data_IF_734491447571
#
_entry.id   IF_734491447571
#
_cell.length_a   1.000
_cell.length_b   1.000
_cell.length_c   1.000
_cell.angle_alpha   90.00
_cell.angle_beta   90.00
_cell.angle_gamma   90.00
#
_symmetry.space_group_name_H-M   'P 1'
#
loop_
_entity.id
_entity.type
_entity.pdbx_description
1 polymer ?
#
# COMPACT_ATOMS: atom_id res chain seq x y z
N UNK A 1 -3.99 -28.69 1.21
CA UNK A 1 -5.49 -28.55 0.71
C UNK A 1 -5.57 -26.77 0.64
N UNK A 2 -5.01 -26.49 -0.78
CA UNK A 2 -5.63 -24.28 -1.12
C UNK A 2 -6.92 -24.68 -0.49
N UNK A 3 -7.57 -24.13 0.32
CA UNK A 3 -8.85 -23.68 0.32
C UNK A 3 -9.22 -22.39 -0.59
N UNK A 4 -9.78 -23.15 -1.59
CA UNK A 4 -11.16 -22.13 -2.62
C UNK A 4 -11.22 -20.75 -1.85
N UNK A 5 -10.78 -20.04 -2.62
CA UNK A 5 -11.41 -18.57 -2.38
C UNK A 5 -13.03 -18.27 -2.24
N UNK A 6 -13.53 -18.12 -0.79
CA UNK A 6 -14.90 -18.27 -1.06
C UNK A 6 -15.07 -16.60 -1.15
N UNK A 7 -15.55 -16.04 -2.49
CA UNK A 7 -16.37 -14.95 -2.34
C UNK A 7 -17.69 -14.39 -2.28
N UNK A 8 -18.16 -15.68 -1.79
CA UNK A 8 -19.67 -15.66 -1.29
C UNK A 8 -19.91 -14.71 0.00
N UNK A 9 -18.47 -14.67 0.86
CA UNK A 9 -18.46 -14.60 2.44
C UNK A 9 -17.82 -13.15 2.39
N UNK A 10 -17.70 -12.93 0.93
CA UNK A 10 -17.25 -11.07 0.90
C UNK A 10 -18.39 -10.06 1.07
N UNK A 11 -18.05 -9.08 1.79
CA UNK A 11 -18.98 -7.98 2.23
C UNK A 11 -19.29 -7.16 1.08
N UNK A 12 -20.28 -6.87 0.62
CA UNK A 12 -20.40 -5.78 -0.40
C UNK A 12 -20.51 -6.89 -1.63
N UNK A 13 -21.57 -6.44 -2.74
CA UNK A 13 -21.69 -7.43 -4.00
C UNK A 13 -20.34 -7.28 -4.44
N UNK A 14 -19.49 -8.45 -4.43
CA UNK A 14 -18.39 -8.28 -5.27
C UNK A 14 -17.72 -8.11 -6.83
N UNK A 15 -17.91 -7.19 -7.60
CA UNK A 15 -17.65 -6.97 -8.76
C UNK A 15 -15.75 -7.48 -9.27
N UNK A 16 -15.64 -7.88 -10.65
CA UNK A 16 -14.34 -8.30 -10.79
C UNK A 16 -13.52 -7.49 -11.84
N UNK A 17 -12.55 -7.53 -11.37
CA UNK A 17 -11.46 -6.35 -12.11
C UNK A 17 -10.26 -7.26 -12.47
N UNK A 18 -9.91 -6.94 -13.67
CA UNK A 18 -9.05 -7.67 -14.32
C UNK A 18 -7.46 -7.05 -15.41
N UNK A 19 -6.74 -7.20 -14.42
CA UNK A 19 -5.15 -6.86 -14.78
C UNK A 19 -4.63 -7.44 -16.10
N UNK A 20 -4.21 -6.63 -17.28
CA UNK A 20 -2.98 -7.55 -17.78
C UNK A 20 -1.74 -6.24 -17.70
N UNK A 21 -0.62 -6.56 -17.50
CA UNK A 21 0.52 -6.26 -17.23
C UNK A 21 1.89 -7.39 -17.81
N UNK A 22 2.74 -6.55 -18.06
CA UNK A 22 4.27 -7.55 -18.81
C UNK A 22 3.78 -8.42 -18.81
N UNK A 23 2.96 -9.32 -19.42
CA UNK A 23 2.63 -11.10 -19.73
C UNK A 23 1.85 -11.64 -18.25
N UNK A 24 1.78 -10.40 -17.32
CA UNK A 24 0.83 -11.14 -16.39
C UNK A 24 -0.78 -10.78 -16.28
N UNK A 25 -1.33 -12.19 -16.34
CA UNK A 25 -3.12 -11.45 -16.40
C UNK A 25 -3.51 -11.55 -14.99
N UNK A 26 -3.80 -10.75 -14.02
CA UNK A 26 -4.56 -11.02 -12.05
C UNK A 26 -5.34 -10.27 -12.69
N UNK A 27 -6.36 -10.74 -11.73
CA UNK A 27 -7.56 -10.58 -11.08
C UNK A 27 -8.27 -10.05 -9.90
N UNK A 28 -8.86 -9.47 -9.40
CA UNK A 28 -8.90 -9.00 -8.48
C UNK A 28 -11.04 -8.60 -8.07
N UNK A 29 -11.26 -9.20 -6.77
CA UNK A 29 -12.59 -8.44 -6.77
C UNK A 29 -12.73 -7.40 -5.53
N UNK A 30 -13.43 -6.20 -6.38
CA UNK A 30 -13.88 -4.80 -5.27
C UNK A 30 -14.97 -5.24 -5.32
N UNK A 31 -15.73 -3.72 -4.24
CA UNK A 31 -16.98 -3.78 -4.02
C UNK A 31 -17.71 -3.01 -5.39
N UNK A 32 -19.16 -3.66 -5.45
CA UNK A 32 -19.64 -3.08 -7.45
C UNK A 32 -19.79 -1.77 -7.36
N UNK A 33 -20.45 -1.22 -5.69
CA UNK A 33 -20.64 -0.12 -5.96
C UNK A 33 -19.85 0.77 -4.42
N UNK A 34 -18.73 1.50 -4.63
CA UNK A 34 -18.07 1.84 -3.33
C UNK A 34 -18.91 2.91 -3.01
N UNK A 35 -20.17 3.51 -3.27
CA UNK A 35 -21.22 4.27 -2.80
C UNK A 35 -22.10 3.86 -1.31
N UNK A 36 -22.50 2.33 -1.94
CA UNK A 36 -22.40 1.50 -0.78
C UNK A 36 -22.39 1.00 0.43
N UNK A 37 -21.01 1.06 0.00
CA UNK A 37 -19.84 1.03 1.21
C UNK A 37 -19.92 2.43 2.20
N UNK A 38 -19.36 3.32 1.19
CA UNK A 38 -19.53 4.91 1.97
C UNK A 38 -20.93 4.91 3.16
N UNK A 39 -21.95 4.86 2.50
CA UNK A 39 -23.60 4.62 3.54
C UNK A 39 -23.42 3.72 4.45
N UNK A 40 -22.74 2.57 4.18
CA UNK A 40 -22.52 2.28 5.10
C UNK A 40 -21.67 2.19 6.66
N UNK A 41 -21.26 3.05 6.57
CA UNK A 41 -20.47 3.95 7.56
C UNK A 41 -21.63 4.79 8.45
N UNK A 42 -21.84 4.29 9.96
CA UNK A 42 -22.67 4.98 11.10
C UNK A 42 -21.64 6.51 11.14
N UNK A 43 -22.72 7.54 11.52
CA UNK A 43 -22.48 8.65 12.18
C UNK A 43 -21.42 8.29 13.07
N UNK A 44 -21.30 7.21 14.28
CA UNK A 44 -20.76 6.97 15.67
C UNK A 44 -19.26 6.63 15.19
N UNK A 45 -18.92 5.97 14.08
CA UNK A 45 -17.79 5.56 13.26
C UNK A 45 -17.25 6.43 12.63
N UNK A 46 -18.03 7.43 12.06
CA UNK A 46 -16.99 8.69 11.34
C UNK A 46 -16.92 9.46 12.04
N UNK A 47 -17.49 9.49 12.97
CA UNK A 47 -17.00 10.51 14.22
C UNK A 47 -15.81 10.39 14.79
N UNK A 48 -15.59 9.09 15.18
CA UNK A 48 -14.61 8.89 16.01
C UNK A 48 -13.07 9.20 15.11
N UNK A 49 -12.44 8.96 14.10
CA UNK A 49 -11.65 8.70 13.03
C UNK A 49 -12.17 9.82 11.49
N UNK A 50 -13.13 9.85 11.24
CA UNK A 50 -13.15 10.46 10.04
C UNK A 50 -12.89 9.59 8.64
N UNK A 51 -12.92 8.42 9.20
CA UNK A 51 -12.34 7.45 8.02
C UNK A 51 -13.29 7.09 7.11
N UNK A 52 -12.59 7.26 5.78
CA UNK A 52 -13.89 7.06 4.70
C UNK A 52 -12.87 5.92 3.66
N UNK A 53 -14.02 4.85 3.49
CA UNK A 53 -13.27 3.99 2.67
C UNK A 53 -12.94 3.81 1.42
N UNK A 54 -11.90 4.54 1.66
CA UNK A 54 -11.33 4.25 -0.02
C UNK A 54 -10.44 2.79 -0.20
N UNK A 55 -10.42 1.94 0.16
CA UNK A 55 -9.95 0.87 -0.02
C UNK A 55 -10.90 0.13 -0.61
N UNK A 56 -12.17 0.59 -1.05
CA UNK A 56 -13.35 0.11 -1.55
C UNK A 56 -12.97 0.19 -3.43
N UNK A 57 -12.29 1.03 -3.99
CA UNK A 57 -11.82 1.31 -5.23
C UNK A 57 -10.28 1.33 -5.18
N UNK A 58 -10.76 0.92 -6.96
CA UNK A 58 -9.23 0.81 -7.21
C UNK A 58 -8.78 2.01 -7.63
N UNK A 59 -7.23 2.48 -7.28
CA UNK A 59 -6.87 3.69 -7.20
C UNK A 59 -5.73 3.69 -8.66
N UNK A 60 -5.37 4.63 -9.74
CA UNK A 60 -4.90 4.68 -10.85
C UNK A 60 -3.40 4.49 -10.52
N UNK A 61 -3.12 5.05 -9.50
CA UNK A 61 -1.55 5.21 -8.81
C UNK A 61 -1.02 3.04 -8.40
N UNK A 62 -2.03 2.70 -8.06
CA UNK A 62 -1.74 1.46 -7.71
C UNK A 62 -1.76 0.16 -8.82
N UNK A 63 -2.30 0.86 -10.08
CA UNK A 63 -2.33 0.08 -11.39
C UNK A 63 -0.57 0.48 -12.45
N UNK A 64 -0.19 1.54 -12.14
CA UNK A 64 1.60 1.81 -12.74
C UNK A 64 2.08 1.47 -11.53
N UNK A 65 1.91 1.36 -9.99
CA UNK A 65 2.68 0.62 -8.91
C UNK A 65 2.87 -0.65 -9.27
N UNK A 66 1.59 -1.54 -9.22
CA UNK A 66 0.94 -2.69 -9.89
C UNK A 66 2.35 -3.15 -11.06
N UNK A 67 2.35 -1.99 -12.62
CA UNK A 67 3.40 -2.45 -13.34
C UNK A 67 4.79 -2.34 -13.29
N UNK A 68 5.17 -1.49 -12.32
CA UNK A 68 6.33 -1.44 -12.37
C UNK A 68 7.21 -2.30 -11.46
N UNK A 69 6.42 -3.05 -10.36
CA UNK A 69 6.55 -4.19 -9.27
C UNK A 69 6.82 -4.98 -10.37
N UNK A 70 6.04 -5.13 -11.23
CA UNK A 70 6.22 -6.92 -12.11
C UNK A 70 7.62 -6.59 -12.94
N UNK A 71 8.16 -5.50 -13.24
CA UNK A 71 9.09 -5.69 -14.15
C UNK A 71 10.32 -5.39 -13.23
N UNK A 72 10.24 -4.86 -12.33
CA UNK A 72 11.11 -4.91 -10.99
C UNK A 72 12.14 -6.34 -11.08
N UNK A 73 13.64 -6.21 -11.23
CA UNK A 73 14.38 -7.42 -10.80
C UNK A 73 14.89 -7.46 -9.55
N UNK A 74 13.55 -7.63 -8.52
CA UNK A 74 14.04 -8.15 -6.93
C UNK A 74 14.81 -9.42 -7.14
N UNK A 75 15.72 -9.18 -5.88
CA UNK A 75 16.30 -9.99 -5.26
C UNK A 75 15.37 -11.29 -4.39
N UNK A 76 15.74 -12.57 -4.27
CA UNK A 76 15.17 -13.49 -3.74
C UNK A 76 14.86 -13.12 -1.88
N UNK A 77 13.87 -13.54 -1.47
CA UNK A 77 13.70 -13.19 0.10
C UNK A 77 13.63 -12.32 0.71
N UNK A 78 13.26 -11.08 -0.30
CA UNK A 78 12.89 -9.68 -0.02
C UNK A 78 11.92 -9.35 0.70
N UNK A 79 11.58 -9.00 2.18
CA UNK A 79 10.83 -8.94 2.94
C UNK A 79 10.20 -7.12 2.57
N UNK A 80 8.57 -7.52 2.49
CA UNK A 80 8.15 -6.48 2.10
C UNK A 80 6.40 -5.94 2.82
N UNK A 81 6.34 -4.99 3.25
CA UNK A 81 5.51 -4.68 4.40
C UNK A 81 4.51 -3.57 2.61
N UNK A 82 3.48 -4.09 2.71
CA UNK A 82 2.58 -2.98 2.14
C UNK A 82 1.21 -2.08 2.99
N UNK A 83 1.70 -0.65 3.14
CA UNK A 83 0.62 0.10 4.33
C UNK A 83 -0.69 0.50 3.62
N UNK A 84 -1.56 0.47 4.10
CA UNK A 84 -2.89 0.83 3.49
C UNK A 84 -3.12 -0.29 1.94
N UNK A 85 -3.13 -1.59 2.65
CA UNK A 85 -3.50 -2.93 1.24
C UNK A 85 -4.89 -2.66 0.12
N UNK A 86 -5.42 -2.05 0.86
CA UNK A 86 -7.00 -1.96 0.25
C UNK A 86 -7.43 -3.12 -0.44
N UNK A 87 -7.33 -3.24 -1.62
CA UNK A 87 -7.56 -4.97 -2.30
C UNK A 87 -6.97 -5.60 -2.56
N UNK A 88 -5.15 -4.96 -1.46
CA UNK A 88 -4.56 -6.18 -1.98
C UNK A 88 -3.39 -5.95 -3.27
N UNK A 89 -3.88 -5.45 -4.26
CA UNK A 89 -3.12 -5.21 -5.59
C UNK A 89 -1.87 -5.60 -5.57
N UNK A 90 -0.97 -4.51 -4.73
CA UNK A 90 0.66 -4.46 -4.50
C UNK A 90 1.06 -5.43 -3.91
N UNK A 91 0.40 -5.96 -3.20
CA UNK A 91 0.80 -7.25 -2.04
C UNK A 91 1.03 -8.23 -3.07
N UNK A 92 -0.11 -8.64 -3.58
CA UNK A 92 -0.13 -9.74 -4.79
C UNK A 92 0.67 -10.14 -6.22
N UNK A 93 1.10 -8.09 -6.19
CA UNK A 93 1.97 -8.07 -7.34
C UNK A 93 3.79 -8.79 -6.86
N UNK A 94 3.91 -8.06 -5.61
CA UNK A 94 5.30 -8.50 -5.32
C UNK A 94 4.93 -9.99 -4.80
N UNK A 95 4.30 -10.77 -4.20
CA UNK A 95 4.28 -12.13 -4.09
C UNK A 95 4.75 -13.11 -5.30
N UNK A 96 3.82 -12.54 -6.34
CA UNK A 96 4.28 -13.20 -7.91
C UNK A 96 5.58 -12.91 -8.04
N UNK A 97 6.42 -11.38 -7.67
CA UNK A 97 8.07 -11.91 -7.70
C UNK A 97 8.64 -12.65 -6.77
N UNK A 98 8.13 -13.40 -6.00
CA UNK A 98 8.57 -13.94 -5.25
C UNK A 98 9.31 -13.33 -3.24
N UNK A 99 8.65 -12.29 -3.34
CA UNK A 99 8.89 -11.10 -2.23
C UNK A 99 7.61 -11.71 -1.50
N UNK A 100 8.65 -11.98 0.05
CA UNK A 100 7.72 -12.44 1.46
C UNK A 100 7.14 -10.66 1.39
N UNK A 101 5.58 -11.28 1.17
CA UNK A 101 4.71 -9.82 1.34
C UNK A 101 3.50 -9.62 3.01
N UNK A 102 3.77 -9.14 3.95
CA UNK A 102 2.63 -8.95 4.90
C UNK A 102 2.13 -7.15 4.32
N UNK A 103 0.88 -7.71 4.51
CA UNK A 103 -0.04 -6.26 4.34
C UNK A 103 -0.92 -6.07 4.89
N UNK A 104 -1.07 -4.85 4.88
CA UNK A 104 -1.65 -3.69 6.48
C UNK A 104 -2.65 -3.57 5.88
N UNK A 105 -3.77 -3.21 6.57
CA UNK A 105 -5.03 -1.81 6.38
C UNK A 105 -5.58 -1.75 7.86
N UNK A 106 -6.19 -0.75 8.41
CA UNK A 106 -7.04 -0.58 9.54
C UNK A 106 -8.02 -1.07 9.34
N UNK A 107 -9.07 -1.38 7.72
CA UNK A 107 -10.36 -1.89 7.65
C UNK A 107 -10.19 -3.11 7.77
N UNK A 108 -11.02 -3.52 8.36
CA UNK A 108 -11.35 -5.03 8.37
C UNK A 108 -12.04 -5.59 7.12
N UNK A 109 -12.87 -5.02 6.40
CA UNK A 109 -13.17 -5.38 4.81
C UNK A 109 -11.94 -5.03 3.93
N UNK A 110 -11.14 -4.21 3.66
CA UNK A 110 -10.04 -3.85 3.55
C UNK A 110 -9.04 -5.24 3.36
N UNK A 111 -9.24 -5.73 4.30
CA UNK A 111 -8.45 -6.97 5.00
C UNK A 111 -9.04 -8.19 4.67
N UNK A 112 -10.19 -8.50 4.83
CA UNK A 112 -11.00 -9.56 3.88
C UNK A 112 -10.92 -9.66 2.18
N UNK A 113 -11.15 -8.27 1.38
CA UNK A 113 -10.58 -8.31 0.12
C UNK A 113 -9.04 -8.86 -0.43
N UNK A 114 -8.10 -8.00 0.33
CA UNK A 114 -6.93 -8.03 0.18
C UNK A 114 -6.54 -9.66 0.04
N UNK A 115 -7.06 -10.12 1.70
CA UNK A 115 -6.97 -11.68 1.49
C UNK A 115 -7.34 -12.94 0.76
N UNK A 116 -8.98 -12.22 0.15
CA UNK A 116 -9.34 -13.23 -0.83
C UNK A 116 -8.41 -12.73 -2.16
N UNK A 117 -8.03 -11.54 -2.24
CA UNK A 117 -7.53 -11.20 -3.83
C UNK A 117 -6.24 -11.85 -4.03
N UNK A 118 -5.60 -12.21 -2.97
CA UNK A 118 -3.85 -12.49 -2.96
C UNK A 118 -4.03 -14.27 -3.23
N UNK A 119 -5.63 -14.67 -2.69
CA UNK A 119 -5.77 -16.51 -2.88
C UNK A 119 -5.67 -16.84 -4.70
N UNK A 120 -6.98 -15.69 -4.71
CA UNK A 120 -7.44 -15.97 -6.25
C UNK A 120 -6.02 -15.66 -7.17
N UNK A 121 -5.04 -15.22 -7.01
CA UNK A 121 -3.81 -15.10 -7.64
C UNK A 121 -2.99 -16.16 -7.02
N UNK A 122 -3.05 -17.32 -6.59
CA UNK A 122 -2.58 -18.08 -5.99
C UNK A 122 -1.06 -18.11 -5.11
N UNK A 123 -1.72 -17.01 -4.45
CA UNK A 123 -0.67 -16.42 -3.37
C UNK A 123 -0.93 -16.81 -1.88
N UNK A 124 -0.26 -16.92 -1.49
CA UNK A 124 -0.63 -17.30 0.23
C UNK A 124 -0.50 -15.57 1.00
N UNK A 125 -1.92 -15.23 1.16
CA UNK A 125 -1.84 -14.01 2.40
C UNK A 125 -1.59 -14.04 3.51
N UNK A 126 -0.49 -12.83 4.16
CA UNK A 126 -0.52 -12.38 5.00
C UNK A 126 -0.91 -11.19 5.50
N UNK A 127 -2.07 -10.79 6.01
CA UNK A 127 -3.15 -9.75 5.77
C UNK A 127 -3.04 -9.81 7.87
N UNK A 128 -2.64 -8.40 7.70
CA UNK A 128 -2.85 -7.94 9.52
C UNK A 128 -3.94 -6.60 9.13
N UNK A 129 -5.01 -6.75 9.97
CA UNK A 129 -6.26 -5.67 10.56
C UNK A 129 -5.41 -4.96 11.79
N UNK A 130 -4.34 -3.56 11.26
CA UNK A 130 -3.69 -2.68 12.36
C UNK A 130 -3.70 -1.42 11.56
N UNK A 131 -3.60 0.24 12.66
CA UNK A 131 -3.33 1.15 12.47
C UNK A 131 -1.71 1.30 11.98
N UNK A 132 -1.34 2.27 11.15
CA UNK A 132 -0.13 2.31 10.37
C UNK A 132 0.27 3.76 11.54
N UNK A 133 -0.38 3.96 12.35
CA UNK A 133 -0.35 4.68 14.07
C UNK A 133 0.25 3.71 14.95
N UNK A 134 -0.25 3.00 14.64
CA UNK A 134 0.70 1.89 16.35
C UNK A 134 0.02 0.63 15.72
N UNK A 135 0.84 -0.31 14.99
CA UNK A 135 0.71 -1.35 13.79
C UNK A 135 1.05 -2.40 14.78
N UNK A 136 1.87 -2.34 16.13
CA UNK A 136 1.73 -4.10 17.10
C UNK A 136 2.83 -4.77 16.99
N UNK A 137 3.23 -4.46 15.38
CA UNK A 137 4.07 -5.31 14.88
C UNK A 137 5.61 -5.39 14.86
N UNK A 138 6.47 -6.10 15.93
CA UNK A 138 7.91 -5.90 16.25
C UNK A 138 8.69 -6.67 15.33
N UNK A 139 8.23 -5.97 13.89
CA UNK A 139 9.31 -6.57 12.82
C UNK A 139 9.91 -5.24 11.98
N UNK A 140 10.82 -5.55 11.25
CA UNK A 140 11.45 -4.59 10.47
C UNK A 140 11.52 -5.42 8.54
N UNK A 141 11.38 -4.50 7.85
CA UNK A 141 11.69 -4.79 6.51
C UNK A 141 12.37 -4.44 5.71
N UNK A 142 13.18 -5.35 4.54
CA UNK A 142 13.64 -4.29 3.19
C UNK A 142 13.01 -3.16 2.53
N UNK A 143 11.76 -3.61 1.94
CA UNK A 143 10.85 -2.56 1.79
C UNK A 143 9.58 -1.96 2.17
N UNK A 144 8.99 -0.86 2.55
CA UNK A 144 7.72 -1.01 3.02
C UNK A 144 7.32 -0.21 1.23
N UNK A 145 6.14 -0.60 0.87
CA UNK A 145 5.43 0.04 -0.49
C UNK A 145 4.19 0.46 0.17
N UNK A 146 3.23 1.45 -0.77
CA UNK A 146 2.30 1.96 0.00
C UNK A 146 1.85 2.91 -1.36
N UNK A 147 0.53 2.70 -1.59
CA UNK A 147 0.01 3.88 -2.46
C UNK A 147 -1.34 4.21 -2.39
N UNK A 148 -1.36 5.51 -2.87
CA UNK A 148 -2.66 6.76 -2.38
C UNK A 148 -3.03 6.76 -0.66
N UNK A 149 -1.84 6.46 -0.42
CA UNK A 149 -2.12 6.74 1.23
C UNK A 149 -2.03 8.48 1.67
N UNK A 150 -1.60 9.18 1.26
CA UNK A 150 -1.42 10.62 1.58
C UNK A 150 -2.70 11.64 1.17
N UNK A 151 -3.73 11.03 1.19
CA UNK A 151 -4.85 11.71 0.80
C UNK A 151 -5.04 13.08 1.74
N UNK A 152 -4.82 13.10 2.93
CA UNK A 152 -5.34 14.39 4.30
C UNK A 152 -3.91 14.70 4.85
N UNK A 153 -3.40 15.73 5.20
CA UNK A 153 -2.70 16.30 5.92
C UNK A 153 -1.84 15.87 7.35
N UNK A 154 -3.21 14.87 8.39
CA UNK A 154 -3.13 14.30 9.02
C UNK A 154 -2.26 12.85 8.84
N UNK A 155 -2.40 12.49 7.42
CA UNK A 155 -1.19 11.44 7.21
C UNK A 155 -0.17 11.47 7.21
N UNK A 156 0.54 12.71 6.85
CA UNK A 156 2.09 12.84 6.74
C UNK A 156 2.90 12.23 7.65
N UNK A 157 2.78 13.01 8.77
CA UNK A 157 3.43 12.15 9.58
C UNK A 157 3.42 10.92 10.80
N UNK A 158 2.17 10.18 10.28
CA UNK A 158 2.09 8.63 10.88
C UNK A 158 2.58 8.14 9.66
N UNK A 159 2.60 8.31 8.66
CA UNK A 159 3.10 7.56 7.54
C UNK A 159 4.51 7.55 7.54
N UNK A 160 5.41 8.76 8.17
CA UNK A 160 6.53 8.55 7.77
C UNK A 160 7.23 7.88 9.35
N UNK A 161 6.32 8.16 10.26
CA UNK A 161 7.01 7.87 11.35
C UNK A 161 6.82 5.87 11.25
N UNK A 162 6.05 5.61 10.83
CA UNK A 162 5.85 4.18 10.51
C UNK A 162 6.91 3.44 10.23
N UNK A 163 7.43 4.33 8.41
CA UNK A 163 8.06 3.99 7.51
C UNK A 163 9.73 3.93 8.27
N UNK A 164 9.82 4.64 9.04
CA UNK A 164 10.74 5.10 9.89
C UNK A 164 10.91 3.82 10.87
N UNK A 165 10.16 3.54 11.92
CA UNK A 165 10.05 2.72 12.47
C UNK A 165 10.32 0.78 11.98
N UNK A 166 9.98 0.65 10.93
CA UNK A 166 9.56 -0.78 10.17
C UNK A 166 10.47 -1.00 9.42
N UNK A 167 11.56 0.23 8.64
CA UNK A 167 12.38 -0.09 7.85
C UNK A 167 13.83 -0.12 8.50
N UNK A 168 14.58 -1.61 7.99
CA UNK A 168 16.01 -2.03 8.32
C UNK A 168 16.57 -0.77 7.76
N UNK A 169 17.71 -0.76 8.66
CA UNK A 169 19.04 -0.08 8.38
C UNK A 169 18.91 0.66 7.06
N UNK A 170 19.53 -0.22 5.99
CA UNK A 170 19.39 0.05 4.54
C UNK A 170 17.88 -0.38 3.86
N UNK A 171 16.87 -0.73 4.35
CA UNK A 171 15.70 -0.53 3.86
C UNK A 171 15.27 0.30 3.28
N UNK A 172 14.26 0.61 2.19
CA UNK A 172 13.80 1.10 1.36
C UNK A 172 12.11 1.61 1.79
N UNK A 173 11.39 2.50 1.29
CA UNK A 173 10.32 3.42 1.04
C UNK A 173 9.98 3.42 -0.40
N UNK A 174 8.70 2.70 -0.96
CA UNK A 174 8.26 2.93 -2.52
C UNK A 174 6.87 3.35 -2.27
N UNK A 175 6.70 4.49 -2.78
CA UNK A 175 5.20 5.31 -2.39
C UNK A 175 5.02 6.16 -3.67
N UNK A 176 3.56 5.53 -3.88
CA UNK A 176 2.82 5.71 -4.95
C UNK A 176 1.77 6.55 -5.03
N UNK A 177 1.87 8.10 -5.92
CA UNK A 177 0.48 8.83 -5.51
C UNK A 177 0.57 9.95 -6.72
N UNK A 178 -1.06 10.04 -6.97
CA UNK A 178 -1.01 11.03 -8.18
C UNK A 178 -0.81 12.33 -8.25
N UNK A 179 0.31 12.69 -7.35
CA UNK A 179 0.69 13.83 -6.83
C UNK A 179 -0.53 15.14 -6.60
N UNK A 180 -1.35 14.45 -5.38
CA UNK A 180 -2.05 15.29 -4.67
C UNK A 180 -1.45 16.40 -3.79
N UNK A 181 -2.49 16.86 -3.27
CA UNK A 181 -1.78 18.39 -2.61
C UNK A 181 -1.27 18.33 -1.52
N UNK A 182 -1.59 17.12 -0.97
CA UNK A 182 -0.32 16.82 -0.14
C UNK A 182 1.00 16.07 -0.27
N UNK A 183 1.27 16.09 -1.33
CA UNK A 183 2.64 14.72 -1.84
C UNK A 183 3.68 15.69 -1.68
N UNK A 184 4.06 17.52 -2.18
CA UNK A 184 5.10 17.86 -1.91
C UNK A 184 5.09 18.45 -0.48
N UNK A 185 4.21 18.45 0.45
CA UNK A 185 4.49 18.47 2.09
C UNK A 185 4.51 17.59 2.23
N UNK A 186 4.19 16.30 2.11
CA UNK A 186 5.30 15.10 2.79
C UNK A 186 6.39 14.63 2.00
N UNK A 187 7.06 14.85 0.67
CA UNK A 187 8.33 15.20 0.32
C UNK A 187 9.27 16.12 1.26
N UNK A 188 8.98 16.97 1.57
CA UNK A 188 9.30 17.94 2.39
C UNK A 188 9.62 17.82 3.65
N UNK A 189 8.57 16.72 4.45
CA UNK A 189 8.53 16.42 5.60
C UNK A 189 9.51 15.97 5.69
N UNK A 190 9.44 14.42 4.42
CA UNK A 190 10.90 13.43 4.56
C UNK A 190 12.06 13.67 4.82
N UNK A 191 12.46 14.63 3.90
CA UNK A 191 13.87 15.37 3.57
C UNK A 191 14.53 15.81 5.31
N UNK A 192 12.74 16.47 6.05
CA UNK A 192 13.81 17.17 7.13
C UNK A 192 14.07 15.88 8.05
N UNK A 193 13.45 14.82 7.89
CA UNK A 193 12.91 13.60 8.60
C UNK A 193 14.82 12.69 8.13
N UNK A 194 15.34 13.26 7.34
CA UNK A 194 16.49 12.91 6.26
C UNK A 194 16.15 11.71 6.01
N UNK A 195 15.25 11.61 5.47
CA UNK A 195 15.19 10.19 3.57
C UNK A 195 15.89 11.42 2.80
N UNK A 196 16.58 10.27 2.03
CA UNK A 196 16.80 10.34 0.61
C UNK A 196 15.70 9.98 -0.61
N UNK A 197 15.25 11.04 -1.37
CA UNK A 197 14.56 11.02 -2.51
C UNK A 197 14.87 10.69 -3.62
N UNK A 198 14.16 9.88 -4.00
CA UNK A 198 14.40 9.34 -5.59
C UNK A 198 13.47 8.70 -6.13
N UNK A 199 12.98 9.84 -7.69
CA UNK A 199 11.91 9.43 -8.82
C UNK A 199 12.12 7.82 -9.21
N UNK A 200 11.24 7.01 -9.11
CA UNK A 200 11.41 6.09 -9.57
C UNK A 200 11.00 6.15 -10.74
N UNK A 201 9.49 6.63 -10.96
CA UNK A 201 8.73 6.76 -12.23
C UNK A 201 7.85 7.83 -12.13
N UNK A 202 7.93 8.19 -13.28
CA UNK A 202 7.01 9.53 -13.13
C UNK A 202 6.27 9.75 -14.24
N UNK A 203 4.80 9.41 -14.42
CA UNK A 203 3.98 9.51 -15.74
C UNK A 203 2.72 9.93 -15.80
N UNK A 204 2.69 11.55 -16.61
CA UNK A 204 1.32 11.95 -17.32
C UNK A 204 0.61 10.98 -17.99
N UNK A 205 -1.02 10.69 -17.33
CA UNK A 205 -1.56 9.96 -17.82
C UNK A 205 -2.70 11.07 -18.67
N UNK A 206 -2.41 11.20 -19.52
CA UNK A 206 -3.11 12.27 -20.23
C UNK A 206 -4.71 11.96 -20.22
N UNK A 207 -5.25 11.01 -20.94
CA UNK A 207 -6.86 10.37 -20.64
C UNK A 207 -7.12 10.75 -19.50
N UNK A 208 -6.36 11.13 -18.20
CA UNK A 208 -7.27 11.47 -17.01
C UNK A 208 -6.69 13.05 -16.06
N UNK A 209 -5.97 13.44 -17.63
CA UNK A 209 -5.17 14.61 -16.44
C UNK A 209 -4.55 14.29 -15.43
N UNK A 210 -3.72 13.33 -15.08
CA UNK A 210 -3.24 13.03 -13.91
C UNK A 210 -1.91 12.90 -13.97
N UNK A 211 -0.68 13.20 -13.15
CA UNK A 211 0.67 13.09 -12.99
C UNK A 211 0.46 11.63 -12.09
N UNK A 212 1.27 10.71 -12.05
CA UNK A 212 1.85 9.72 -10.90
C UNK A 212 3.18 9.66 -10.67
N UNK A 213 3.61 9.55 -9.80
CA UNK A 213 4.76 9.67 -9.33
C UNK A 213 4.95 8.36 -8.16
N UNK A 214 6.00 7.65 -8.69
CA UNK A 214 6.70 6.57 -7.69
C UNK A 214 7.99 7.16 -7.18
N UNK A 215 7.93 6.59 -5.74
CA UNK A 215 9.09 7.68 -5.02
C UNK A 215 9.65 6.56 -4.00
N UNK A 216 10.91 6.42 -4.20
CA UNK A 216 11.41 5.93 -3.25
C UNK A 216 12.71 6.87 -2.16
N UNK A 217 11.52 5.91 -1.10
CA UNK A 217 12.91 7.19 0.04
C UNK A 217 13.68 5.95 0.60
N UNK A 218 14.73 6.27 0.93
CA UNK A 218 15.63 5.46 1.92
C UNK A 218 16.74 6.37 2.41
N UNK A 219 17.68 6.00 3.62
CA UNK A 219 18.10 6.49 4.45
C UNK A 219 19.38 6.81 4.04
N UNK A 220 20.13 7.79 4.41
CA UNK A 220 21.46 8.13 4.27
C UNK A 220 22.72 7.26 4.92
N UNK A 221 23.71 6.62 4.52
CA UNK A 221 24.72 5.65 4.95
C UNK A 221 25.04 6.31 6.58
N UNK A 222 24.90 7.89 6.81
CA UNK A 222 25.72 8.20 7.82
C UNK A 222 24.90 8.55 9.01
N UNK A 223 23.45 7.91 9.52
CA UNK A 223 22.45 7.62 10.52
C UNK A 223 23.00 6.24 11.79
N UNK A 224 23.80 5.70 11.42
CA UNK A 224 24.70 4.74 12.30
C UNK A 224 24.73 5.28 13.59
N UNK A 225 25.91 6.35 13.49
CA UNK A 225 26.69 7.63 14.28
C UNK A 225 25.72 8.17 15.43
N UNK A 226 24.79 8.51 15.45
CA UNK A 226 23.39 8.93 16.56
C UNK A 226 22.62 8.57 17.14
N UNK A 227 22.73 7.23 16.86
CA UNK A 227 21.66 6.47 17.92
C UNK A 227 22.45 5.55 18.93
N UNK A 228 23.80 5.86 19.04
CA UNK A 228 24.17 5.26 20.37
C UNK A 228 24.64 6.32 21.50
N UNK A 229 23.79 7.68 21.82
CA UNK A 229 23.67 8.46 22.38
C UNK A 229 22.27 9.27 22.94
N UNK A 230 21.65 8.33 23.44
CA UNK A 230 20.57 8.22 24.84
C UNK A 230 20.22 6.78 25.31
#
# INVERSE_FOLDING_TARGET
MNKIADFNDLPFSPKKLAFSSEGYSLQFFCPENPDIVLDSISDSDYNKDQFLPYWAQHWPSAQQFLSYILQYPFKTDIEVCELGCGLGVLSTAFMIRKCKTFSIDISHHACRYSHQNIMLNGCIPKVLCSDWRNIGLNKRFDLIAASDIIYESRWVEPVLSCMNSMLLPDGKAWIADPCRRYWDPFKMRAKELGFILRTLKYEKVTEKKMEIEILELSRGKNRLLNQVLY
#
